data_IF_591742916969
#
_entry.id   IF_591742916969
#
_cell.length_a   1.000
_cell.length_b   1.000
_cell.length_c   1.000
_cell.angle_alpha   90.00
_cell.angle_beta   90.00
_cell.angle_gamma   90.00
#
_symmetry.space_group_name_H-M   'P 1'
#
loop_
_entity.id
_entity.type
_entity.pdbx_description
1 polymer ?
#
# COMPACT_ATOMS: atom_id res chain seq x y z
N UNK A 1 -40.00 -16.39 72.80
CA UNK A 1 -39.10 -16.79 71.85
C UNK A 1 -38.13 -15.31 71.86
N UNK A 2 -36.80 -15.35 72.71
CA UNK A 2 -35.79 -14.43 72.65
C UNK A 2 -34.72 -14.83 73.31
N UNK A 3 -33.31 -14.00 72.86
CA UNK A 3 -31.93 -14.09 73.33
C UNK A 3 -31.32 -14.78 74.85
N UNK A 4 -31.06 -15.57 74.69
CA UNK A 4 -29.25 -14.91 75.00
C UNK A 4 -28.35 -16.22 75.73
N UNK A 5 -26.75 -16.27 75.06
CA UNK A 5 -25.99 -17.12 76.09
C UNK A 5 -24.89 -16.14 75.43
N UNK A 6 -24.02 -15.83 76.81
CA UNK A 6 -22.72 -16.18 77.00
C UNK A 6 -21.42 -15.22 76.71
N UNK A 7 -21.45 -14.20 77.36
CA UNK A 7 -20.15 -13.98 77.43
C UNK A 7 -18.78 -14.81 77.53
N UNK A 8 -17.83 -15.04 77.03
CA UNK A 8 -16.50 -15.71 77.70
C UNK A 8 -15.34 -14.84 76.94
N UNK A 9 -14.36 -14.07 77.75
CA UNK A 9 -13.16 -13.35 77.64
C UNK A 9 -11.50 -14.51 76.77
N UNK A 10 -11.15 -13.49 76.03
CA UNK A 10 -9.40 -13.62 75.88
C UNK A 10 -8.73 -12.33 75.14
N UNK A 11 -7.99 -11.92 75.86
CA UNK A 11 -6.44 -11.71 75.28
C UNK A 11 -6.08 -10.80 74.45
N UNK A 12 -5.94 -9.77 74.18
CA UNK A 12 -5.12 -8.71 73.15
C UNK A 12 -3.75 -9.31 73.22
N UNK A 13 -3.13 -9.26 72.17
CA UNK A 13 -2.06 -8.77 71.42
C UNK A 13 -2.27 -8.41 70.00
N UNK A 14 -1.86 -7.02 69.57
CA UNK A 14 -1.72 -6.16 68.91
C UNK A 14 -0.57 -6.52 68.13
N UNK A 15 -0.53 -7.27 66.56
CA UNK A 15 0.22 -6.79 66.11
C UNK A 15 0.00 -6.13 64.78
N UNK A 16 0.46 -4.86 64.82
CA UNK A 16 0.53 -3.82 63.80
C UNK A 16 1.31 -4.14 62.68
N UNK A 17 0.85 -5.42 61.86
CA UNK A 17 1.25 -5.50 60.26
C UNK A 17 0.93 -4.08 59.69
N UNK A 18 2.03 -3.12 59.46
CA UNK A 18 1.66 -1.91 58.40
C UNK A 18 1.25 -2.43 57.33
N UNK A 19 0.07 -2.29 56.93
CA UNK A 19 0.09 -2.23 55.51
C UNK A 19 1.06 -1.73 54.59
N UNK A 20 1.82 -2.31 53.47
CA UNK A 20 2.59 -1.95 53.02
C UNK A 20 1.40 -1.01 51.88
N UNK A 21 1.45 0.44 52.15
CA UNK A 21 0.60 1.24 50.92
C UNK A 21 1.10 0.70 49.75
N UNK A 22 -0.02 0.23 48.89
CA UNK A 22 0.16 0.07 47.69
C UNK A 22 0.08 1.37 46.97
N UNK A 23 1.03 1.71 46.72
CA UNK A 23 1.13 3.39 45.68
C UNK A 23 -0.12 2.72 44.94
N UNK A 24 -1.05 3.00 44.72
CA UNK A 24 -1.67 3.05 43.49
C UNK A 24 -1.82 4.26 42.09
N UNK A 25 -0.82 3.49 41.29
CA UNK A 25 -0.45 3.97 39.93
C UNK A 25 -1.36 4.53 39.50
N UNK A 26 -1.73 5.62 40.16
CA UNK A 26 -2.75 6.54 39.80
C UNK A 26 -2.64 6.57 37.84
N UNK A 27 -3.49 6.01 37.45
CA UNK A 27 -3.30 6.11 35.58
C UNK A 27 -4.34 7.12 35.29
N UNK A 28 -5.26 7.76 35.91
CA UNK A 28 -5.96 8.91 35.68
C UNK A 28 -5.33 10.56 35.53
N UNK A 29 -4.32 10.49 34.50
CA UNK A 29 -4.07 11.54 34.16
C UNK A 29 -4.49 10.83 32.42
N UNK A 30 -4.97 10.01 31.64
CA UNK A 30 -5.73 10.59 30.75
C UNK A 30 -5.75 11.78 30.47
N UNK A 31 -5.00 13.09 30.17
CA UNK A 31 -5.44 13.91 29.63
C UNK A 31 -5.83 13.15 28.23
N UNK A 32 -7.29 13.56 28.07
CA UNK A 32 -7.73 13.36 26.66
C UNK A 32 -7.72 15.24 26.25
N UNK A 33 -6.53 14.49 24.95
CA UNK A 33 -6.83 15.73 23.95
C UNK A 33 -7.63 15.84 23.51
N UNK A 34 -9.00 16.35 23.96
CA UNK A 34 -10.26 16.46 22.77
C UNK A 34 -9.73 18.13 22.34
N UNK A 35 -9.57 17.96 20.84
CA UNK A 35 -8.69 18.78 19.76
C UNK A 35 -7.50 18.34 19.52
N UNK A 36 -6.54 17.40 19.75
CA UNK A 36 -5.42 16.88 18.99
C UNK A 36 -5.59 16.20 17.49
N UNK A 37 -4.40 16.12 17.04
CA UNK A 37 -3.94 15.41 15.91
C UNK A 37 -3.87 13.99 15.62
N UNK A 38 -4.80 13.04 15.34
CA UNK A 38 -5.00 11.95 15.29
C UNK A 38 -3.38 11.20 14.08
N UNK A 39 -2.42 10.92 14.91
CA UNK A 39 -2.02 10.37 13.37
C UNK A 39 -1.44 8.69 13.51
N UNK A 40 -2.02 8.36 12.14
CA UNK A 40 -2.42 6.83 11.50
C UNK A 40 -0.50 6.46 10.97
N UNK A 41 0.13 6.27 11.28
CA UNK A 41 0.98 4.93 10.27
C UNK A 41 0.44 3.61 9.81
N UNK A 42 0.47 3.62 8.42
CA UNK A 42 0.06 1.70 8.47
C UNK A 42 1.09 0.95 7.13
N UNK A 43 2.29 0.72 7.63
CA UNK A 43 3.17 0.02 6.66
C UNK A 43 2.38 -1.13 6.33
N UNK A 44 1.90 -1.37 4.94
CA UNK A 44 0.97 -2.36 4.57
C UNK A 44 2.07 -3.86 3.25
N UNK A 45 1.51 -4.52 2.97
CA UNK A 45 2.23 -5.68 1.89
C UNK A 45 0.65 -5.97 1.30
N UNK A 46 1.17 -5.08 -0.32
CA UNK A 46 0.04 -5.59 -1.16
C UNK A 46 0.60 -6.54 -1.81
N UNK A 47 0.25 -8.04 -2.22
CA UNK A 47 -0.02 -8.66 -3.27
C UNK A 47 -0.31 -8.90 -4.50
N UNK A 48 -0.20 -7.27 -5.28
CA UNK A 48 -1.06 -7.19 -6.55
C UNK A 48 -0.36 -8.03 -7.48
N UNK A 49 -1.07 -8.84 -8.36
CA UNK A 49 -1.26 -9.16 -9.81
C UNK A 49 -1.64 -7.92 -10.74
N UNK A 50 -0.56 -7.88 -12.04
CA UNK A 50 -1.08 -6.92 -13.21
C UNK A 50 -1.86 -8.41 -14.39
N UNK A 51 -2.87 -7.28 -14.57
CA UNK A 51 -3.38 -7.60 -16.22
C UNK A 51 -3.43 -6.35 -16.79
N UNK A 52 -3.22 -6.57 -18.11
CA UNK A 52 -3.15 -5.13 -18.68
C UNK A 52 -2.63 -5.37 -20.38
N UNK A 53 -2.52 -4.36 -21.09
CA UNK A 53 -2.23 -4.11 -22.10
C UNK A 53 -1.06 -3.15 -22.57
N UNK A 54 0.03 -3.60 -22.47
CA UNK A 54 1.18 -2.38 -22.89
C UNK A 54 1.34 -2.09 -24.02
N UNK A 55 1.58 -1.17 -24.62
CA UNK A 55 1.80 -0.12 -26.18
C UNK A 55 3.14 -0.09 -25.78
N UNK A 56 4.33 -0.61 -27.02
CA UNK A 56 5.65 0.12 -26.81
C UNK A 56 5.45 0.11 -28.58
N UNK A 57 5.73 1.57 -29.25
CA UNK A 57 6.03 2.06 -30.80
C UNK A 57 4.93 1.04 -31.50
N UNK A 58 3.75 1.17 -31.08
CA UNK A 58 2.77 0.60 -32.11
C UNK A 58 2.74 -0.95 -31.82
N UNK A 59 2.85 -1.67 -30.83
CA UNK A 59 2.58 -2.82 -30.65
C UNK A 59 2.02 -3.31 -29.43
N UNK A 60 1.21 -4.00 -29.09
CA UNK A 60 0.46 -4.15 -28.02
C UNK A 60 0.84 -5.62 -27.13
N UNK A 61 1.74 -5.58 -26.54
CA UNK A 61 1.77 -7.30 -25.32
C UNK A 61 0.81 -6.99 -24.08
N UNK A 62 0.46 -8.18 -24.54
CA UNK A 62 -0.78 -8.60 -23.40
C UNK A 62 0.26 -9.44 -22.15
N UNK A 63 0.10 -8.68 -20.91
CA UNK A 63 0.37 -9.06 -19.68
C UNK A 63 -0.61 -9.07 -18.42
N UNK A 64 -0.42 -10.91 -17.99
CA UNK A 64 -1.21 -11.24 -17.63
C UNK A 64 -0.29 -12.07 -16.05
N UNK A 65 0.09 -11.63 -15.42
CA UNK A 65 0.52 -12.45 -14.35
C UNK A 65 0.32 -11.98 -12.66
N UNK A 66 -0.08 -13.36 -11.67
CA UNK A 66 -0.36 -13.40 -10.49
C UNK A 66 0.40 -13.10 -9.87
N UNK A 67 0.65 -11.96 -8.31
CA UNK A 67 1.71 -11.56 -7.50
C UNK A 67 2.66 -13.30 -6.98
N UNK A 68 1.99 -14.54 -6.82
CA UNK A 68 2.66 -15.35 -6.83
C UNK A 68 3.90 -16.10 -8.04
N UNK A 69 3.34 -15.52 -9.09
CA UNK A 69 4.29 -15.61 -10.61
C UNK A 69 5.54 -14.40 -10.92
N UNK A 70 5.09 -13.74 -10.22
CA UNK A 70 6.30 -12.44 -9.93
C UNK A 70 7.16 -12.58 -8.55
N UNK A 71 6.50 -13.10 -7.79
CA UNK A 71 7.18 -13.42 -6.65
C UNK A 71 8.64 -14.66 -7.19
N UNK A 72 7.68 -15.83 -7.53
CA UNK A 72 8.56 -17.06 -7.90
C UNK A 72 9.69 -16.98 -9.11
N UNK A 73 9.45 -15.85 -9.96
CA UNK A 73 9.98 -15.98 -11.35
C UNK A 73 10.92 -14.65 -11.47
N UNK A 74 10.66 -14.08 -10.10
CA UNK A 74 11.96 -12.69 -9.84
C UNK A 74 12.79 -13.31 -9.21
N UNK A 75 14.44 -13.25 -9.83
CA UNK A 75 15.63 -13.21 -8.76
C UNK A 75 15.19 -12.29 -7.50
N UNK A 76 14.88 -11.48 -7.74
CA UNK A 76 14.38 -10.24 -6.45
C UNK A 76 12.94 -9.88 -6.67
N UNK A 77 12.42 -9.05 -5.65
CA UNK A 77 11.22 -8.10 -5.06
C UNK A 77 11.48 -7.57 -4.25
N UNK A 78 11.11 -6.49 -4.39
CA UNK A 78 11.68 -5.63 -2.90
C UNK A 78 10.50 -4.70 -2.93
N UNK A 79 9.93 -4.76 -2.34
CA UNK A 79 8.49 -3.78 -2.09
C UNK A 79 8.64 -3.00 -0.82
N UNK A 80 8.37 -1.68 -1.28
CA UNK A 80 7.91 -0.75 0.00
C UNK A 80 6.60 -0.12 -0.14
N UNK A 81 6.15 -0.19 0.72
CA UNK A 81 4.80 0.19 0.78
C UNK A 81 4.09 0.64 2.04
N UNK A 82 3.36 1.91 2.28
CA UNK A 82 3.07 2.25 2.94
C UNK A 82 1.88 3.62 3.18
N UNK A 83 0.53 3.52 4.29
CA UNK A 83 -0.35 4.72 3.99
C UNK A 83 -0.15 5.51 5.62
N UNK A 84 -0.02 7.04 5.16
CA UNK A 84 -0.13 8.00 6.66
C UNK A 84 -1.61 8.78 6.72
N UNK A 85 -2.22 8.60 7.57
CA UNK A 85 -3.22 9.59 7.88
C UNK A 85 -3.36 10.26 9.27
N UNK A 86 -2.92 11.79 9.05
CA UNK A 86 -3.25 12.81 9.66
C UNK A 86 -5.00 13.36 10.47
N UNK A 87 -5.56 12.83 11.18
CA UNK A 87 -6.88 13.64 11.46
C UNK A 87 -7.15 14.80 12.42
N UNK A 88 -8.32 15.19 12.11
CA UNK A 88 -8.68 15.90 13.23
C UNK A 88 -9.71 16.28 12.80
N UNK A 89 -10.61 15.65 13.72
CA UNK A 89 -12.62 15.81 13.82
C UNK A 89 -12.66 15.15 12.44
N UNK A 90 -13.35 16.26 11.75
CA UNK A 90 -13.60 15.57 10.24
C UNK A 90 -12.85 15.59 9.46
N UNK A 91 -11.48 16.63 8.92
CA UNK A 91 -10.99 16.90 8.35
C UNK A 91 -9.36 15.92 8.92
N UNK A 92 -9.00 15.44 7.01
CA UNK A 92 -7.53 14.61 7.51
C UNK A 92 -6.65 15.01 5.91
N UNK A 93 -5.65 14.35 6.34
CA UNK A 93 -4.74 14.61 5.31
C UNK A 93 -4.06 13.25 5.44
N UNK A 94 -3.81 13.03 3.98
CA UNK A 94 -3.23 11.52 3.59
C UNK A 94 -2.39 11.46 2.72
N UNK A 95 -1.52 10.27 2.69
CA UNK A 95 -0.51 9.93 1.93
C UNK A 95 -0.33 8.60 1.89
N UNK A 96 -0.29 8.17 0.62
CA UNK A 96 -0.14 6.27 0.06
C UNK A 96 1.21 6.45 -0.64
N UNK A 97 2.09 6.09 -0.62
CA UNK A 97 3.26 5.35 -0.95
C UNK A 97 3.44 3.82 -1.74
N UNK A 98 3.74 3.71 -2.50
CA UNK A 98 4.13 2.15 -3.30
C UNK A 98 5.11 2.52 -4.23
N UNK A 99 5.96 1.40 -3.78
CA UNK A 99 7.45 1.09 -4.25
C UNK A 99 7.94 -0.51 -4.89
N UNK A 100 7.88 -0.76 -6.22
CA UNK A 100 8.57 -1.89 -6.43
C UNK A 100 9.20 -1.82 -7.04
N UNK A 101 10.53 -3.11 -6.94
CA UNK A 101 11.45 -3.18 -7.98
C UNK A 101 11.53 -5.02 -8.18
N UNK A 102 11.94 -5.10 -8.95
CA UNK A 102 11.70 -6.79 -9.28
C UNK A 102 12.42 -6.75 -11.03
N UNK A 103 13.30 -8.16 -11.04
CA UNK A 103 14.28 -8.50 -11.86
C UNK A 103 14.14 -10.40 -12.00
N UNK A 104 14.10 -10.22 -13.24
CA UNK A 104 13.80 -11.53 -13.90
C UNK A 104 14.74 -11.68 -14.50
N UNK A 105 15.51 -12.57 -14.48
CA UNK A 105 16.52 -13.68 -15.16
C UNK A 105 16.10 -14.93 -16.03
N UNK A 106 16.32 -14.98 -17.32
CA UNK A 106 15.76 -16.44 -18.31
C UNK A 106 17.11 -16.51 -19.20
N UNK A 107 17.27 -17.99 -19.11
CA UNK A 107 18.05 -18.60 -19.97
C UNK A 107 17.76 -19.30 -20.51
N UNK A 108 17.33 -18.87 -22.10
CA UNK A 108 17.15 -19.28 -23.15
C UNK A 108 15.63 -18.52 -23.35
N UNK A 109 15.69 -17.78 -23.63
CA UNK A 109 14.98 -17.04 -24.92
C UNK A 109 15.10 -16.08 -26.29
N UNK A 110 15.34 -16.31 -27.14
CA UNK A 110 15.77 -15.92 -28.69
C UNK A 110 14.87 -14.94 -28.58
N UNK A 111 15.22 -13.61 -27.83
CA UNK A 111 14.84 -12.51 -28.77
C UNK A 111 14.59 -11.89 -30.20
N UNK A 112 13.90 -12.14 -30.44
CA UNK A 112 13.33 -11.74 -31.79
C UNK A 112 13.44 -9.91 -31.18
N UNK A 113 14.44 -9.44 -31.91
CA UNK A 113 14.54 -7.55 -31.85
C UNK A 113 13.28 -7.16 -31.99
N UNK A 114 12.50 -6.54 -31.32
CA UNK A 114 11.25 -6.00 -31.99
C UNK A 114 11.62 -4.86 -32.50
N UNK A 115 12.05 -4.48 -32.41
CA UNK A 115 12.74 -2.51 -33.26
C UNK A 115 13.45 -2.33 -34.63
N UNK A 116 14.16 -4.12 -34.84
CA UNK A 116 15.27 -3.67 -35.86
C UNK A 116 14.52 -5.63 -36.18
N UNK A 117 14.42 -5.16 -38.17
CA UNK A 117 14.05 -6.24 -39.13
C UNK A 117 15.53 -6.81 -38.71
N UNK A 118 16.03 -7.50 -37.88
CA UNK A 118 17.78 -8.36 -37.83
C UNK A 118 16.81 -9.95 -37.03
N UNK A 119 16.71 -10.42 -37.89
CA UNK A 119 17.62 -12.21 -37.31
C UNK A 119 18.50 -12.32 -36.29
N UNK A 120 18.09 -12.13 -35.08
CA UNK A 120 19.31 -12.15 -33.95
C UNK A 120 19.10 -13.38 -33.25
N UNK A 121 20.01 -14.91 -33.42
CA UNK A 121 19.79 -15.46 -32.85
C UNK A 121 20.54 -15.82 -31.39
N UNK A 122 20.06 -15.29 -30.63
CA UNK A 122 20.92 -15.35 -29.41
C UNK A 122 21.06 -15.89 -28.33
N UNK A 123 21.90 -17.24 -27.63
CA UNK A 123 22.14 -18.27 -27.26
C UNK A 123 22.46 -17.30 -25.37
N UNK A 124 21.85 -16.22 -25.15
CA UNK A 124 22.14 -15.11 -24.11
C UNK A 124 21.14 -15.48 -22.52
N UNK A 125 21.80 -14.98 -21.82
CA UNK A 125 21.17 -14.63 -20.63
C UNK A 125 20.64 -13.74 -20.72
N UNK A 126 19.04 -13.18 -20.57
CA UNK A 126 18.85 -12.19 -20.47
C UNK A 126 18.04 -11.65 -18.67
N UNK A 127 18.33 -10.75 -18.53
CA UNK A 127 17.36 -9.87 -17.33
C UNK A 127 16.97 -8.56 -17.49
N UNK A 128 15.70 -8.47 -17.43
CA UNK A 128 15.16 -7.87 -16.79
C UNK A 128 14.62 -7.04 -15.80
N UNK A 129 14.75 -5.45 -15.62
CA UNK A 129 14.52 -5.06 -14.30
C UNK A 129 13.66 -4.58 -14.66
N UNK A 130 12.50 -3.95 -13.70
CA UNK A 130 10.95 -3.36 -13.34
C UNK A 130 11.14 -2.80 -12.44
N UNK A 131 10.72 -1.61 -12.65
CA UNK A 131 10.29 -0.78 -11.57
C UNK A 131 9.03 0.37 -11.42
N UNK A 132 8.49 -0.04 -10.59
CA UNK A 132 6.96 0.71 -10.56
C UNK A 132 7.01 1.40 -9.21
N UNK A 133 6.52 2.78 -9.09
CA UNK A 133 5.96 2.78 -8.20
C UNK A 133 4.18 4.06 -8.45
N UNK A 134 4.42 4.63 -7.08
CA UNK A 134 2.91 5.43 -7.27
C UNK A 134 3.11 5.95 -5.75
N UNK A 135 2.78 7.49 -5.40
CA UNK A 135 2.41 8.06 -4.51
C UNK A 135 1.43 9.15 -4.28
N UNK A 136 0.46 8.51 -3.55
CA UNK A 136 -0.92 9.45 -3.46
C UNK A 136 -0.71 10.50 -2.32
N UNK A 137 -1.60 11.77 -2.83
CA UNK A 137 -1.73 12.45 -1.30
C UNK A 137 -2.63 13.65 -1.31
N UNK A 138 -3.45 13.46 -0.09
CA UNK A 138 -4.75 14.35 -0.73
C UNK A 138 -4.83 14.89 1.01
N UNK A 139 -6.57 15.52 0.73
CA UNK A 139 -7.42 15.75 1.93
C UNK A 139 -8.52 14.77 1.82
N UNK A 140 -9.05 14.41 2.60
CA UNK A 140 -10.76 13.82 2.63
C UNK A 140 -11.09 15.00 4.28
N UNK A 141 -12.61 15.10 3.72
CA UNK A 141 -13.65 15.76 5.01
C UNK A 141 -14.91 14.59 4.89
N UNK A 142 -15.14 14.49 6.39
CA UNK A 142 -15.83 13.92 6.27
C UNK A 142 -17.86 14.65 6.43
N UNK A 143 -18.25 14.21 5.84
CA UNK A 143 -19.48 14.78 4.97
C UNK A 143 -20.65 14.28 6.11
N UNK A 144 -20.60 13.12 6.63
CA UNK A 144 -21.65 12.50 7.49
C UNK A 144 -21.10 11.36 8.55
N UNK A 145 -21.90 11.83 9.36
CA UNK A 145 -21.61 10.55 10.32
C UNK A 145 -23.08 10.03 10.64
N UNK A 146 -23.63 8.81 11.30
CA UNK A 146 -24.45 8.26 11.70
C UNK A 146 -24.40 7.27 12.73
N UNK A 147 -24.96 7.39 13.86
CA UNK A 147 -24.87 6.12 14.58
C UNK A 147 -25.96 5.24 14.12
N UNK A 148 -25.95 4.35 13.86
CA UNK A 148 -26.90 2.74 13.83
C UNK A 148 -26.33 2.10 15.24
N UNK A 149 -27.47 1.08 15.38
CA UNK A 149 -27.76 -0.06 15.80
C UNK A 149 -26.17 -1.02 16.25
N UNK A 150 -25.41 -1.00 15.19
CA UNK A 150 -24.20 -1.78 14.65
C UNK A 150 -22.93 -1.16 15.02
N UNK A 151 -22.62 0.00 15.42
CA UNK A 151 -21.84 1.31 15.53
C UNK A 151 -22.03 2.51 14.78
N UNK A 152 -20.80 3.57 14.61
CA UNK A 152 -20.88 4.28 13.66
C UNK A 152 -20.47 4.18 12.43
N UNK A 153 -21.29 4.81 11.64
CA UNK A 153 -21.25 4.87 9.89
C UNK A 153 -20.37 6.19 9.48
N UNK A 154 -19.29 6.53 9.36
CA UNK A 154 -18.65 7.37 8.69
C UNK A 154 -18.58 7.50 7.01
N UNK A 155 -19.16 8.48 6.39
CA UNK A 155 -19.53 9.40 5.10
C UNK A 155 -18.56 10.58 4.58
N UNK A 156 -16.85 10.25 4.09
CA UNK A 156 -15.80 11.10 3.59
C UNK A 156 -16.10 11.18 2.12
N UNK A 157 -15.63 12.52 1.55
CA UNK A 157 -15.18 12.90 0.40
C UNK A 157 -13.72 13.20 0.21
N UNK A 158 -13.17 12.42 -0.60
CA UNK A 158 -11.64 13.41 -0.67
C UNK A 158 -11.20 13.42 -2.08
N UNK A 159 -9.95 13.89 -2.00
CA UNK A 159 -9.52 14.97 -3.18
C UNK A 159 -8.22 14.89 -2.95
N UNK A 160 -7.41 14.77 -3.93
CA UNK A 160 -5.92 14.61 -3.86
C UNK A 160 -5.07 14.44 -5.35
N UNK A 161 -3.95 13.89 -5.34
CA UNK A 161 -3.22 14.11 -6.65
C UNK A 161 -2.23 12.50 -6.54
N UNK A 162 -2.04 11.69 -7.52
CA UNK A 162 -1.69 10.95 -7.46
C UNK A 162 -0.81 10.44 -8.78
N UNK A 163 1.05 10.68 -8.27
CA UNK A 163 1.72 10.44 -9.30
C UNK A 163 2.39 9.10 -9.20
N UNK A 164 2.44 8.58 -10.76
CA UNK A 164 3.18 7.52 -11.26
C UNK A 164 4.04 7.60 -11.85
N UNK A 165 5.17 6.24 -11.60
CA UNK A 165 6.53 6.25 -11.65
C UNK A 165 6.56 4.76 -12.36
N UNK A 166 7.67 4.74 -13.26
CA UNK A 166 7.25 3.39 -13.98
C UNK A 166 8.74 3.23 -15.16
N UNK A 167 9.45 2.46 -15.17
CA UNK A 167 11.04 2.09 -15.79
C UNK A 167 11.21 0.46 -16.31
N UNK A 168 11.47 0.28 -17.46
CA UNK A 168 12.18 -0.46 -17.46
C UNK A 168 13.25 -1.12 -18.50
N UNK A 169 14.47 -1.50 -17.76
CA UNK A 169 15.63 -1.85 -17.98
C UNK A 169 16.03 -2.92 -18.77
N UNK A 170 16.42 -3.10 -19.72
CA UNK A 170 16.67 -4.19 -20.41
C UNK A 170 18.29 -4.78 -20.57
N UNK A 171 18.64 -6.03 -19.63
CA UNK A 171 20.38 -6.16 -20.01
C UNK A 171 20.53 -7.59 -20.70
N UNK A 172 21.45 -7.82 -21.50
CA UNK A 172 21.70 -9.05 -22.30
C UNK A 172 23.29 -8.97 -22.24
N UNK A 173 23.92 -10.42 -21.69
CA UNK A 173 25.02 -11.10 -21.47
C UNK A 173 26.02 -11.38 -22.86
N UNK A 174 26.77 -10.52 -23.44
CA UNK A 174 26.68 -11.32 -24.96
C UNK A 174 28.33 -12.07 -24.75
N UNK A 175 28.56 -13.17 -25.33
CA UNK A 175 29.77 -13.90 -25.42
C UNK A 175 29.80 -13.17 -26.21
N UNK A 176 30.24 -12.39 -27.15
CA UNK A 176 31.16 -12.31 -28.57
C UNK A 176 30.55 -10.47 -29.10
N UNK A 177 31.62 -9.90 -29.83
CA UNK A 177 32.20 -8.75 -30.15
C UNK A 177 30.83 -8.84 -31.33
N UNK A 178 29.72 -7.91 -31.46
CA UNK A 178 29.06 -7.73 -32.18
C UNK A 178 28.67 -5.81 -32.03
N UNK A 179 28.62 -5.37 -33.35
CA UNK A 179 28.81 -3.67 -33.76
C UNK A 179 26.70 -3.40 -33.39
N UNK A 180 26.81 -2.72 -32.25
CA UNK A 180 25.52 -2.15 -32.34
C UNK A 180 25.32 -0.74 -32.87
N UNK A 181 25.21 -0.92 -33.89
CA UNK A 181 25.01 0.92 -34.54
C UNK A 181 23.63 1.11 -34.40
N UNK A 182 22.13 0.38 -34.88
CA UNK A 182 21.01 0.63 -34.84
C UNK A 182 19.95 0.26 -33.77
N UNK A 183 20.48 -0.19 -32.71
CA UNK A 183 19.70 -0.95 -31.83
C UNK A 183 19.38 -0.50 -30.43
N UNK A 184 19.90 1.00 -30.26
CA UNK A 184 19.48 1.60 -28.91
C UNK A 184 20.52 1.03 -27.85
N UNK A 185 21.23 -0.34 -27.77
CA UNK A 185 21.98 -0.64 -26.72
C UNK A 185 23.38 -0.47 -26.33
N UNK A 186 23.58 0.66 -25.23
CA UNK A 186 24.58 0.68 -24.85
C UNK A 186 25.59 -0.30 -24.05
N UNK A 187 26.67 -0.79 -24.61
CA UNK A 187 28.12 -1.58 -23.91
C UNK A 187 28.43 -1.00 -22.65
N UNK A 188 28.29 -2.21 -21.31
CA UNK A 188 29.05 -2.04 -20.32
C UNK A 188 29.73 -2.96 -19.89
N UNK A 189 30.87 -3.03 -20.43
CA UNK A 189 31.82 -4.51 -20.40
C UNK A 189 31.38 -5.57 -21.46
N UNK A 190 30.72 -6.70 -20.56
CA UNK A 190 30.23 -7.92 -20.95
C UNK A 190 28.94 -7.86 -21.42
N UNK A 191 27.99 -7.31 -20.83
CA UNK A 191 26.96 -6.69 -21.09
C UNK A 191 26.43 -5.93 -21.86
N UNK A 192 25.31 -6.12 -22.67
CA UNK A 192 24.35 -4.87 -23.24
C UNK A 192 23.17 -4.30 -22.93
N UNK A 193 23.22 -3.09 -22.86
CA UNK A 193 21.54 -2.60 -21.72
C UNK A 193 21.14 -1.90 -22.63
N UNK A 194 19.64 -2.13 -22.85
CA UNK A 194 18.92 -0.86 -23.46
C UNK A 194 17.72 -0.58 -22.06
N UNK A 195 17.09 0.95 -22.17
CA UNK A 195 16.65 1.83 -21.22
C UNK A 195 15.34 1.47 -21.97
N UNK A 196 13.96 1.37 -22.06
CA UNK A 196 13.06 1.86 -22.37
C UNK A 196 12.43 3.52 -22.49
N UNK A 197 13.17 3.96 -21.15
CA UNK A 197 12.82 5.23 -20.95
C UNK A 197 12.04 5.52 -19.71
N UNK A 198 12.01 6.27 -18.56
CA UNK A 198 11.43 6.58 -17.80
C UNK A 198 9.78 7.12 -18.05
N UNK A 199 8.71 7.05 -18.19
CA UNK A 199 7.74 7.31 -17.92
C UNK A 199 6.77 7.98 -16.42
N UNK A 200 6.82 9.27 -16.03
CA UNK A 200 6.14 9.40 -15.16
C UNK A 200 5.16 10.39 -15.19
N UNK A 201 4.13 10.71 -14.88
CA UNK A 201 2.68 11.12 -14.49
C UNK A 201 2.08 11.99 -13.81
N UNK A 202 0.77 12.75 -13.35
CA UNK A 202 0.77 13.15 -11.90
C UNK A 202 -1.08 13.05 -13.12
N UNK A 203 -1.69 12.49 -12.03
CA UNK A 203 -3.53 12.75 -11.89
C UNK A 203 -3.95 13.27 -10.60
N UNK A 204 -4.95 13.93 -11.24
CA UNK A 204 -5.52 14.47 -10.01
C UNK A 204 -6.80 13.55 -9.81
N UNK A 205 -7.48 13.18 -8.19
CA UNK A 205 -8.29 12.04 -7.80
C UNK A 205 -9.32 12.52 -7.03
N UNK A 206 -10.37 12.23 -7.45
CA UNK A 206 -11.62 12.94 -6.31
C UNK A 206 -12.26 11.25 -6.10
N UNK A 207 -12.57 11.05 -4.54
CA UNK A 207 -13.44 9.90 -4.27
C UNK A 207 -14.17 9.88 -3.28
N UNK A 208 -14.26 8.76 -2.77
CA UNK A 208 -15.33 8.86 -1.43
C UNK A 208 -15.18 7.63 -1.02
N UNK A 209 -14.65 7.46 0.91
CA UNK A 209 -14.87 6.56 1.69
C UNK A 209 -15.87 6.48 2.39
N UNK A 210 -16.74 5.27 2.71
CA UNK A 210 -17.38 4.85 3.80
C UNK A 210 -16.95 4.02 4.86
N UNK A 211 -17.00 4.17 6.28
CA UNK A 211 -16.35 3.19 7.13
C UNK A 211 -17.60 3.31 8.18
N UNK A 212 -17.72 1.70 8.29
CA UNK A 212 -18.08 1.46 9.69
C UNK A 212 -17.25 1.16 10.75
N UNK A 213 -17.43 1.95 12.01
CA UNK A 213 -16.55 1.29 13.43
C UNK A 213 -17.98 0.80 14.10
N UNK A 214 -17.07 -0.44 14.29
CA UNK A 214 -17.86 -1.30 15.73
C UNK A 214 -17.55 -1.56 16.94
N UNK A 215 -18.10 -2.12 17.89
CA UNK A 215 -17.80 -2.09 19.39
C UNK A 215 -16.68 -3.05 19.38
N UNK A 216 -15.42 -2.62 20.06
CA UNK A 216 -13.83 -3.51 20.22
C UNK A 216 -13.23 -2.70 19.29
N UNK A 217 -13.25 -1.56 18.63
CA UNK A 217 -12.22 -0.84 17.50
C UNK A 217 -12.21 -1.99 16.80
N UNK A 218 -13.03 -1.88 15.88
CA UNK A 218 -13.51 -2.69 14.78
C UNK A 218 -13.83 -1.80 13.60
N UNK A 219 -13.35 -2.09 12.56
CA UNK A 219 -13.85 -0.75 11.36
C UNK A 219 -13.81 -1.94 10.09
N UNK A 220 -15.05 -1.32 9.21
CA UNK A 220 -14.92 -1.53 7.56
C UNK A 220 -15.05 -0.51 7.38
N UNK A 221 -13.63 -0.63 6.16
CA UNK A 221 -13.80 0.72 5.04
C UNK A 221 -14.27 0.15 3.33
N UNK A 222 -14.52 0.94 2.97
CA UNK A 222 -14.86 0.44 1.57
C UNK A 222 -14.47 2.60 0.94
N UNK A 223 -13.10 1.82 0.15
CA UNK A 223 -12.77 3.41 -0.36
C UNK A 223 -12.75 3.50 -2.42
N UNK A 224 -13.50 4.38 -2.83
CA UNK A 224 -12.95 4.42 -4.19
C UNK A 224 -12.95 5.67 -4.66
N UNK A 225 -12.26 5.90 -5.69
CA UNK A 225 -11.95 6.90 -6.13
C UNK A 225 -11.61 7.04 -7.56
N UNK A 226 -11.52 8.03 -8.71
CA UNK A 226 -11.51 8.00 -9.84
C UNK A 226 -10.33 9.02 -10.10
N UNK A 227 -9.58 9.02 -11.05
CA UNK A 227 -8.52 9.95 -11.70
C UNK A 227 -8.12 10.23 -13.09
N UNK A 228 -7.36 10.81 -13.27
CA UNK A 228 -6.49 11.12 -14.32
C UNK A 228 -6.96 12.25 -15.17
N UNK A 229 -8.80 12.11 -15.83
CA UNK A 229 -9.24 13.22 -16.07
C UNK A 229 -8.77 14.21 -17.57
N UNK A 230 -7.88 13.57 -18.22
CA UNK A 230 -6.62 13.88 -19.40
C UNK A 230 -5.81 14.92 -19.04
N UNK A 231 -5.61 15.03 -17.73
CA UNK A 231 -4.42 15.42 -16.98
C UNK A 231 -2.89 14.42 -17.01
N UNK A 232 -3.25 13.54 -16.84
CA UNK A 232 -2.48 12.25 -16.42
C UNK A 232 -2.74 11.63 -17.64
N UNK A 233 -3.68 10.72 -17.29
CA UNK A 233 -4.08 9.08 -17.51
C UNK A 233 -5.51 9.90 -18.23
N UNK A 234 -6.25 9.41 -19.42
CA UNK A 234 -7.41 9.57 -19.31
C UNK A 234 -8.34 9.45 -18.94
N UNK A 235 -8.24 8.24 -18.12
CA UNK A 235 -9.12 7.69 -16.86
C UNK A 235 -8.20 6.30 -16.01
N UNK A 236 -8.21 6.90 -14.50
CA UNK A 236 -8.04 6.10 -13.43
C UNK A 236 -8.98 5.72 -12.57
N UNK A 237 -8.88 4.78 -12.25
CA UNK A 237 -10.37 3.88 -11.19
C UNK A 237 -9.59 3.41 -9.70
N UNK A 238 -10.11 3.23 -8.45
CA UNK A 238 -9.22 2.25 -7.28
C UNK A 238 -11.02 2.01 -6.64
N UNK A 239 -10.79 0.74 -6.10
CA UNK A 239 -11.28 0.62 -5.08
C UNK A 239 -10.55 -0.10 -4.08
N UNK A 240 -10.78 0.32 -2.84
CA UNK A 240 -9.87 -0.64 -1.59
C UNK A 240 -11.33 -0.88 -0.84
N UNK A 241 -11.50 -1.72 -0.49
CA UNK A 241 -11.89 -2.53 0.71
C UNK A 241 -11.12 -3.32 1.89
N UNK A 242 -11.87 -2.95 3.05
CA UNK A 242 -10.53 -3.21 3.96
C UNK A 242 -11.66 -3.22 5.56
N UNK A 243 -10.69 -4.46 6.61
CA UNK A 243 -10.99 -4.57 7.59
C UNK A 243 -10.00 -4.67 8.63
N UNK A 244 -10.33 -3.62 9.65
CA UNK A 244 -8.94 -3.46 10.58
C UNK A 244 -9.63 -3.43 11.89
N UNK A 245 -8.58 -4.70 13.27
CA UNK A 245 -8.88 -5.13 14.24
C UNK A 245 -8.09 -3.68 15.07
N UNK A 246 -8.14 -3.14 16.24
CA UNK A 246 -7.57 -2.10 16.60
C UNK A 246 -7.04 -2.95 18.83
N UNK A 247 -6.08 -2.81 18.91
CA UNK A 247 -5.69 -2.89 20.22
C UNK A 247 -5.20 -2.01 21.13
N UNK A 248 -5.51 -1.21 22.34
CA UNK A 248 -4.81 -0.58 22.85
C UNK A 248 -3.78 -0.91 23.69
N UNK A 249 -2.18 -0.43 23.20
CA UNK A 249 -1.29 -0.40 24.13
C UNK A 249 -0.72 0.71 24.80
N UNK A 250 -1.03 0.90 25.92
CA UNK A 250 -0.91 1.94 26.71
C UNK A 250 -1.59 3.30 26.25
N UNK A 251 -0.68 4.49 25.59
CA UNK A 251 -1.16 5.41 24.87
C UNK A 251 -1.39 5.29 23.15
N UNK A 252 -1.06 4.17 22.65
CA UNK A 252 -0.88 4.13 21.54
C UNK A 252 -1.94 3.14 21.36
N UNK A 253 -2.74 3.14 19.83
CA UNK A 253 -3.54 1.92 19.13
C UNK A 253 -2.48 1.16 18.17
N UNK A 254 -2.82 -0.18 18.26
CA UNK A 254 -1.78 -1.09 17.61
C UNK A 254 -2.79 -1.71 16.81
N UNK A 255 -3.06 -1.79 15.38
CA UNK A 255 -4.12 -2.76 14.18
C UNK A 255 -3.48 -3.36 13.56
N UNK A 256 -4.33 -4.44 13.25
CA UNK A 256 -3.75 -5.18 11.71
C UNK A 256 -5.44 -5.05 10.75
N UNK A 257 -4.83 -4.85 9.87
CA UNK A 257 -5.78 -5.05 8.75
C UNK A 257 -5.48 -5.94 7.58
N UNK A 258 -6.65 -6.45 7.57
CA UNK A 258 -6.70 -7.22 6.27
C UNK A 258 -7.64 -6.47 4.63
N UNK A 259 -6.97 -6.99 3.83
CA UNK A 259 -8.24 -6.12 2.60
C UNK A 259 -7.98 -6.77 1.07
N UNK A 260 -8.48 -5.62 0.33
CA UNK A 260 -8.49 -5.97 -1.23
C UNK A 260 -8.32 -4.46 -2.10
N UNK A 261 -7.40 -4.60 -2.75
CA UNK A 261 -7.50 -3.45 -3.03
C UNK A 261 -6.89 -3.46 -5.14
N UNK A 262 -7.94 -2.88 -5.57
CA UNK A 262 -8.22 -2.95 -7.24
C UNK A 262 -7.64 -1.21 -7.72
N UNK A 263 -6.68 -1.01 -8.77
CA UNK A 263 -6.04 -0.05 -9.26
C UNK A 263 -6.07 0.09 -10.55
N UNK A 264 -6.30 0.44 -11.33
CA UNK A 264 -6.15 0.84 -12.93
C UNK A 264 -6.13 2.07 -13.46
N UNK A 265 -5.08 2.28 -14.00
CA UNK A 265 -4.91 3.65 -15.02
C UNK A 265 -5.31 3.12 -16.51
N UNK A 266 -5.51 4.22 -17.29
CA UNK A 266 -5.62 4.00 -19.06
C UNK A 266 -4.61 5.27 -19.48
N UNK A 267 -3.35 5.26 -19.56
CA UNK A 267 -2.65 5.97 -20.00
C UNK A 267 -1.84 6.06 -21.52
N UNK A 268 -2.07 7.37 -22.66
CA UNK A 268 -1.96 7.21 -23.77
C UNK A 268 -0.77 8.40 -23.76
N UNK A 269 0.54 8.40 -24.54
CA UNK A 269 1.18 9.13 -24.88
C UNK A 269 1.37 9.50 -26.37
N UNK A 270 1.82 10.59 -26.07
CA UNK A 270 1.16 11.44 -27.90
C UNK A 270 2.40 10.97 -28.98
N UNK A 271 3.58 10.24 -28.07
CA UNK A 271 4.39 9.53 -29.04
C UNK A 271 3.91 7.74 -29.47
N UNK A 272 3.02 7.30 -29.20
CA UNK A 272 2.29 6.07 -29.61
C UNK A 272 2.71 5.28 -28.64
N UNK A 273 3.11 5.31 -27.41
CA UNK A 273 3.15 4.31 -26.49
C UNK A 273 1.82 4.68 -25.49
N UNK A 274 1.31 3.25 -24.97
CA UNK A 274 0.10 2.84 -24.21
C UNK A 274 0.17 2.47 -23.07
N UNK A 275 -0.49 2.58 -22.12
CA UNK A 275 -0.15 1.58 -20.91
C UNK A 275 -2.01 1.97 -20.05
N UNK A 276 -2.62 0.27 -20.58
CA UNK A 276 -3.65 0.10 -19.44
C UNK A 276 -3.46 -1.27 -19.17
N UNK A 277 -3.42 -0.72 -17.59
CA UNK A 277 -3.19 -2.04 -16.52
C UNK A 277 -4.64 -1.82 -15.24
N UNK A 278 -4.76 -3.31 -14.56
CA UNK A 278 -5.53 -3.23 -13.76
C UNK A 278 -4.29 -3.81 -12.73
N UNK A 279 -3.35 -3.21 -11.55
CA UNK A 279 -3.33 -3.74 -10.56
C UNK A 279 -4.43 -4.22 -9.51
N UNK A 280 -4.30 -5.64 -9.24
CA UNK A 280 -5.31 -6.31 -8.21
C UNK A 280 -4.86 -7.41 -7.13
N UNK A 281 -4.87 -7.28 -5.65
CA UNK A 281 -4.66 -8.34 -4.82
C UNK A 281 -5.40 -8.31 -3.99
N UNK A 282 -4.79 -8.54 -2.89
CA UNK A 282 -4.98 -8.65 -1.21
C UNK A 282 -3.71 -7.63 -0.73
N UNK A 283 -4.44 -6.81 0.58
CA UNK A 283 -3.66 -6.22 1.35
C UNK A 283 -3.59 -6.74 2.35
N UNK A 284 -2.42 -6.86 3.61
CA UNK A 284 -2.25 -6.59 4.77
C UNK A 284 -1.13 -5.60 5.34
N UNK A 285 -1.75 -5.29 6.42
CA UNK A 285 -0.89 -4.43 6.96
C UNK A 285 -1.23 -4.06 8.45
N UNK A 286 -0.13 -3.22 9.12
CA UNK A 286 -0.38 -2.74 10.38
C UNK A 286 -0.18 -1.67 10.68
N UNK A 287 -0.89 -0.80 11.54
CA UNK A 287 -1.14 0.35 11.87
C UNK A 287 -0.75 0.40 13.18
N UNK A 288 0.05 1.71 13.69
CA UNK A 288 0.40 2.19 14.63
C UNK A 288 -0.38 3.49 14.71
N UNK A 289 -1.40 3.89 15.58
CA UNK A 289 -2.08 5.43 15.99
C UNK A 289 -2.10 5.90 16.91
N UNK A 290 -2.05 7.07 17.33
CA UNK A 290 -1.84 7.76 18.35
C UNK A 290 -2.23 9.26 18.31
#
# INVERSE_FOLDING_TARGET
>A
MALAVGAGIAGSAAVSIAAAQERDVDFSVADEMPNGWEVSITPYGWMAGISGDLGVAGRTLQINANFYDLLTKSDYLIPVMGYTELRKDRFAIFADGFYTQMKFSKSNMITKNPFAKANLTLKSKAAVTQTLAFAEGGASYEVARWQGPMGDTGLEVLGGARYWYSSIDTSLKINGTVKFGNLGLKKKGKYAVAKSGDIDWVDPVIGARISQEFANMQKFELLGDIGGFGVGSEFSWQVYAGYTKGYQVGQAILAWTLGYRALAANYEAKSGNSLDFVLHGPIAGFTVRW
#
